data_IF_346170084597
#
_entry.id   IF_346170084597
#
_cell.length_a   1.000
_cell.length_b   1.000
_cell.length_c   1.000
_cell.angle_alpha   90.00
_cell.angle_beta   90.00
_cell.angle_gamma   90.00
#
_symmetry.space_group_name_H-M   'P 1'
#
loop_
_entity.id
_entity.type
_entity.pdbx_description
1 polymer ?
2 non-polymer ?
3 water ?
#
# COMPACT_ATOMS: atom_id res chain seq x y z
N UNK A 1 12.61 7.37 -9.25
CA UNK A 1 11.99 5.99 -9.18
C UNK A 1 12.86 4.99 -8.39
N UNK A 2 12.68 3.67 -8.63
CA UNK A 2 13.41 2.67 -7.86
C UNK A 2 13.22 1.21 -8.29
N UNK A 3 14.30 0.40 -8.24
CA UNK A 3 14.18 -0.98 -8.64
C UNK A 3 13.05 -1.71 -7.89
N UNK A 4 12.83 -1.40 -6.59
CA UNK A 4 11.79 -2.14 -5.88
C UNK A 4 10.37 -1.80 -6.39
N UNK A 5 10.14 -0.54 -6.81
CA UNK A 5 8.85 -0.10 -7.33
C UNK A 5 8.60 -0.70 -8.70
N UNK A 6 9.67 -0.90 -9.46
CA UNK A 6 9.60 -1.56 -10.77
C UNK A 6 9.13 -3.01 -10.51
N UNK A 7 9.74 -3.68 -9.53
CA UNK A 7 9.31 -5.02 -9.15
C UNK A 7 7.82 -5.07 -8.69
N UNK A 8 7.41 -4.09 -7.86
CA UNK A 8 6.04 -4.01 -7.36
C UNK A 8 5.02 -3.98 -8.53
N UNK A 9 5.34 -3.20 -9.57
CA UNK A 9 4.45 -3.05 -10.72
C UNK A 9 4.33 -4.26 -11.62
N UNK A 10 5.19 -5.25 -11.41
CA UNK A 10 5.20 -6.50 -12.17
C UNK A 10 4.44 -7.62 -11.48
N UNK A 11 3.93 -7.42 -10.26
CA UNK A 11 3.19 -8.49 -9.59
C UNK A 11 1.97 -8.94 -10.44
N UNK A 12 1.68 -10.24 -10.43
CA UNK A 12 0.54 -10.80 -11.14
C UNK A 12 -0.34 -11.39 -10.03
N UNK A 13 -1.62 -11.04 -10.03
CA UNK A 13 -2.60 -11.45 -9.01
C UNK A 13 -3.48 -12.63 -9.37
N UNK A 14 -4.02 -13.34 -8.38
CA UNK A 14 -4.99 -14.41 -8.63
C UNK A 14 -6.33 -13.86 -8.17
N UNK A 15 -7.43 -14.23 -8.82
CA UNK A 15 -8.75 -13.72 -8.39
C UNK A 15 -9.06 -14.36 -7.04
N UNK A 16 -8.54 -15.56 -6.87
CA UNK A 16 -8.78 -16.37 -5.67
C UNK A 16 -7.58 -16.41 -4.72
N UNK A 17 -7.81 -16.30 -3.41
CA UNK A 17 -6.68 -16.30 -2.48
C UNK A 17 -6.16 -17.71 -2.33
N UNK A 18 -4.87 -17.92 -2.62
CA UNK A 18 -4.31 -19.26 -2.50
C UNK A 18 -4.28 -19.85 -1.05
N UNK A 19 -4.31 -21.19 -0.98
CA UNK A 19 -4.34 -21.91 0.28
C UNK A 19 -2.90 -22.02 0.80
N UNK A 20 -2.41 -20.89 1.32
CA UNK A 20 -1.05 -20.78 1.81
C UNK A 20 -1.00 -21.22 3.23
N UNK A 21 0.20 -21.36 3.79
CA UNK A 21 0.18 -21.78 5.19
C UNK A 21 -0.40 -20.62 6.00
N UNK A 22 -1.09 -20.95 7.08
CA UNK A 22 -1.68 -19.84 7.87
C UNK A 22 -0.78 -18.77 8.46
N UNK A 23 0.52 -19.00 8.58
CA UNK A 23 1.43 -17.96 9.13
C UNK A 23 1.57 -16.85 8.09
N UNK A 24 1.77 -17.26 6.84
CA UNK A 24 1.86 -16.34 5.73
C UNK A 24 0.47 -15.66 5.50
N UNK A 25 -0.67 -16.37 5.64
CA UNK A 25 -1.96 -15.66 5.48
C UNK A 25 -2.21 -14.61 6.57
N UNK A 26 -1.73 -14.85 7.80
CA UNK A 26 -1.90 -13.85 8.85
C UNK A 26 -1.33 -12.49 8.41
N UNK A 27 -0.14 -12.52 7.86
CA UNK A 27 0.52 -11.36 7.35
C UNK A 27 -0.19 -10.72 6.15
N UNK A 28 -0.49 -11.52 5.11
CA UNK A 28 -1.10 -10.95 3.90
C UNK A 28 -2.50 -10.44 4.02
N UNK A 29 -3.31 -11.03 4.91
CA UNK A 29 -4.69 -10.56 5.12
C UNK A 29 -4.85 -9.51 6.25
N UNK A 30 -3.76 -9.15 6.91
CA UNK A 30 -3.81 -8.15 7.99
C UNK A 30 -4.67 -6.92 7.62
N UNK A 31 -5.59 -6.52 8.50
CA UNK A 31 -6.44 -5.36 8.22
C UNK A 31 -5.77 -4.04 8.64
N UNK A 32 -4.57 -3.78 8.16
CA UNK A 32 -3.85 -2.54 8.52
C UNK A 32 -2.63 -2.57 7.61
N UNK A 33 -1.90 -1.45 7.62
CA UNK A 33 -0.61 -1.27 6.90
C UNK A 33 0.37 -2.14 7.74
N UNK A 34 1.65 -2.26 7.34
CA UNK A 34 2.63 -3.05 8.07
C UNK A 34 3.36 -2.31 9.19
N UNK A 35 3.09 -1.03 9.33
CA UNK A 35 3.83 -0.24 10.32
C UNK A 35 4.00 -0.79 11.73
N UNK A 36 2.89 -0.98 12.42
CA UNK A 36 2.95 -1.46 13.80
C UNK A 36 3.39 -2.91 13.90
N UNK A 37 3.04 -3.69 12.88
CA UNK A 37 3.40 -5.10 12.84
C UNK A 37 4.90 -5.24 12.73
N UNK A 38 5.55 -4.33 12.00
CA UNK A 38 6.99 -4.39 11.88
C UNK A 38 7.67 -3.90 13.15
N UNK A 39 7.08 -2.88 13.77
CA UNK A 39 7.61 -2.36 15.01
C UNK A 39 7.55 -3.48 16.05
N UNK A 40 6.50 -4.29 16.01
CA UNK A 40 6.33 -5.40 16.94
C UNK A 40 7.52 -6.34 16.96
N UNK A 41 8.22 -6.42 15.83
CA UNK A 41 9.42 -7.27 15.71
C UNK A 41 10.62 -6.70 16.48
N UNK A 42 10.47 -5.54 17.09
CA UNK A 42 11.60 -4.97 17.79
C UNK A 42 12.42 -4.07 16.87
N UNK A 43 11.71 -3.30 16.05
CA UNK A 43 12.35 -2.42 15.06
C UNK A 43 11.73 -1.03 15.05
N UNK A 44 12.51 -0.09 14.53
CA UNK A 44 12.16 1.32 14.33
C UNK A 44 11.87 1.33 12.85
N UNK A 45 10.78 1.91 12.44
CA UNK A 45 10.42 1.93 11.03
C UNK A 45 10.62 3.37 10.50
N UNK A 46 11.15 3.52 9.29
CA UNK A 46 11.31 4.84 8.65
C UNK A 46 10.96 4.73 7.15
N UNK A 47 10.47 5.83 6.63
CA UNK A 47 10.06 5.89 5.25
C UNK A 47 11.05 6.61 4.30
N UNK A 48 11.34 6.04 3.14
CA UNK A 48 12.12 6.78 2.14
C UNK A 48 11.09 7.15 1.05
N UNK A 49 10.98 8.45 0.76
CA UNK A 49 10.02 8.88 -0.22
C UNK A 49 10.57 8.61 -1.63
N UNK A 50 9.87 7.91 -2.48
CA UNK A 50 10.38 7.68 -3.84
C UNK A 50 9.75 8.71 -4.79
N UNK A 51 8.44 8.88 -4.68
CA UNK A 51 7.73 9.77 -5.54
C UNK A 51 6.42 10.13 -4.89
N UNK A 52 6.11 11.42 -4.97
CA UNK A 52 4.87 11.90 -4.47
C UNK A 52 4.35 13.09 -5.34
N UNK A 53 3.06 13.13 -5.62
CA UNK A 53 2.48 14.22 -6.37
C UNK A 53 1.24 13.82 -7.12
N UNK A 54 0.64 14.79 -7.79
CA UNK A 54 -0.55 14.55 -8.56
C UNK A 54 -0.17 14.03 -9.90
N UNK A 55 -0.94 13.08 -10.39
CA UNK A 55 -0.72 12.51 -11.70
C UNK A 55 -2.04 12.28 -12.41
N UNK A 56 -1.97 12.13 -13.74
CA UNK A 56 -3.13 11.89 -14.58
C UNK A 56 -3.33 10.40 -14.83
N UNK A 57 -4.49 10.03 -15.37
CA UNK A 57 -4.79 8.64 -15.63
C UNK A 57 -3.71 7.79 -16.29
N UNK A 58 -3.00 8.37 -17.25
CA UNK A 58 -1.99 7.61 -17.98
C UNK A 58 -0.89 7.08 -17.08
N UNK A 59 -0.69 7.69 -15.92
CA UNK A 59 0.34 7.20 -15.01
C UNK A 59 -0.10 6.10 -14.08
N UNK A 60 -1.38 5.72 -14.13
CA UNK A 60 -1.91 4.67 -13.23
C UNK A 60 -2.71 3.57 -13.94
N UNK A 61 -2.13 3.02 -15.02
CA UNK A 61 -2.81 1.96 -15.77
C UNK A 61 -3.25 0.73 -15.00
N UNK A 62 -2.47 0.31 -14.01
CA UNK A 62 -2.82 -0.88 -13.24
C UNK A 62 -3.98 -0.62 -12.30
N UNK A 63 -4.05 0.58 -11.75
CA UNK A 63 -5.11 0.91 -10.79
C UNK A 63 -6.44 1.46 -11.35
N UNK A 64 -6.39 2.20 -12.46
CA UNK A 64 -7.57 2.80 -13.08
C UNK A 64 -8.86 1.90 -13.08
N UNK A 65 -8.78 0.62 -13.52
CA UNK A 65 -9.96 -0.28 -13.54
C UNK A 65 -10.63 -0.43 -12.20
N UNK A 66 -9.88 -0.19 -11.13
CA UNK A 66 -10.46 -0.35 -9.79
C UNK A 66 -10.93 0.92 -9.07
N UNK A 67 -10.77 2.08 -9.71
CA UNK A 67 -11.15 3.34 -9.11
C UNK A 67 -12.04 4.24 -10.04
N UNK A 68 -12.67 5.26 -9.45
CA UNK A 68 -13.50 6.17 -10.24
C UNK A 68 -12.57 6.84 -11.27
N UNK A 69 -13.12 7.19 -12.44
CA UNK A 69 -12.31 7.84 -13.48
C UNK A 69 -12.42 9.32 -13.19
N UNK A 70 -11.27 9.96 -12.96
CA UNK A 70 -11.21 11.37 -12.57
C UNK A 70 -10.08 12.04 -13.30
N UNK A 71 -9.98 13.36 -13.17
CA UNK A 71 -8.93 14.04 -13.89
C UNK A 71 -7.56 13.88 -13.32
N UNK A 72 -7.49 13.59 -12.02
CA UNK A 72 -6.20 13.60 -11.32
C UNK A 72 -6.23 12.64 -10.14
N UNK A 73 -5.05 12.19 -9.76
CA UNK A 73 -4.90 11.27 -8.63
C UNK A 73 -3.65 11.69 -7.87
N UNK A 74 -3.64 11.41 -6.57
CA UNK A 74 -2.46 11.67 -5.78
C UNK A 74 -1.73 10.29 -5.75
N UNK A 75 -0.44 10.29 -6.09
CA UNK A 75 0.40 9.11 -6.14
C UNK A 75 1.44 9.17 -5.04
N UNK A 76 1.59 8.05 -4.32
CA UNK A 76 2.57 8.03 -3.24
C UNK A 76 3.34 6.68 -3.30
N UNK A 77 4.64 6.73 -3.56
CA UNK A 77 5.45 5.57 -3.66
C UNK A 77 6.61 5.73 -2.62
N UNK A 78 6.71 4.72 -1.80
CA UNK A 78 7.73 4.72 -0.75
C UNK A 78 8.48 3.42 -0.61
N UNK A 79 9.57 3.48 0.18
CA UNK A 79 10.36 2.33 0.55
C UNK A 79 10.27 2.38 2.08
N UNK A 80 9.98 1.28 2.73
CA UNK A 80 9.89 1.26 4.17
C UNK A 80 11.06 0.48 4.73
N UNK A 81 11.84 1.07 5.61
CA UNK A 81 12.96 0.37 6.19
C UNK A 81 12.75 0.03 7.70
N UNK A 82 13.33 -1.09 8.16
CA UNK A 82 13.24 -1.50 9.58
C UNK A 82 14.72 -1.40 10.08
N UNK A 83 15.00 -0.54 11.06
CA UNK A 83 16.41 -0.27 11.49
C UNK A 83 17.38 -0.08 10.29
N UNK A 84 17.01 0.74 9.32
CA UNK A 84 17.86 0.93 8.18
C UNK A 84 17.81 -0.12 7.07
N UNK A 85 17.13 -1.24 7.28
CA UNK A 85 17.04 -2.30 6.27
C UNK A 85 15.70 -2.29 5.45
N UNK A 86 15.76 -2.07 4.12
CA UNK A 86 14.48 -2.08 3.40
C UNK A 86 13.70 -3.41 3.54
N UNK A 87 12.45 -3.30 3.96
CA UNK A 87 11.57 -4.45 4.11
C UNK A 87 10.36 -4.49 3.18
N UNK A 88 9.96 -3.30 2.72
CA UNK A 88 8.74 -3.15 1.92
C UNK A 88 8.72 -1.96 0.95
N UNK A 89 8.01 -2.14 -0.17
CA UNK A 89 7.85 -1.03 -1.08
C UNK A 89 6.33 -0.89 -1.17
N UNK A 90 5.84 0.34 -1.26
CA UNK A 90 4.41 0.48 -1.34
C UNK A 90 3.98 1.59 -2.30
N UNK A 91 2.83 1.40 -2.95
CA UNK A 91 2.30 2.38 -3.92
C UNK A 91 0.82 2.60 -3.60
N UNK A 92 0.47 3.86 -3.38
CA UNK A 92 -0.87 4.23 -3.00
C UNK A 92 -1.35 5.20 -4.07
N UNK A 93 -2.59 4.99 -4.50
CA UNK A 93 -3.19 5.87 -5.49
C UNK A 93 -4.52 6.37 -4.96
N UNK A 94 -4.66 7.69 -4.82
CA UNK A 94 -5.88 8.25 -4.30
C UNK A 94 -6.56 9.16 -5.31
N UNK A 95 -7.80 8.87 -5.71
CA UNK A 95 -8.55 9.73 -6.67
C UNK A 95 -8.70 11.08 -5.93
N UNK A 96 -8.60 12.23 -6.63
CA UNK A 96 -8.67 13.47 -5.89
C UNK A 96 -10.02 13.71 -5.20
N UNK A 97 -11.11 13.07 -5.68
CA UNK A 97 -12.40 13.25 -4.96
C UNK A 97 -12.34 12.65 -3.52
N UNK A 98 -11.45 11.69 -3.29
CA UNK A 98 -11.27 11.12 -1.95
C UNK A 98 -10.57 12.16 -1.01
N UNK A 99 -9.80 13.08 -1.58
CA UNK A 99 -9.11 14.10 -0.80
C UNK A 99 -9.96 15.25 -0.30
N UNK A 100 -10.86 15.02 0.64
CA UNK A 100 -11.75 16.07 1.13
C UNK A 100 -12.01 15.85 2.60
N UNK A 101 -12.38 16.89 3.35
CA UNK A 101 -12.57 16.64 4.77
C UNK A 101 -11.26 16.17 5.40
N UNK A 102 -11.31 15.36 6.45
CA UNK A 102 -10.14 14.82 7.15
C UNK A 102 -9.17 14.11 6.21
N UNK A 103 -9.70 13.49 5.18
CA UNK A 103 -8.87 12.75 4.24
C UNK A 103 -7.89 13.56 3.45
N UNK A 104 -8.06 14.88 3.42
CA UNK A 104 -7.10 15.76 2.76
C UNK A 104 -5.66 15.53 3.33
N UNK A 105 -5.57 15.09 4.59
CA UNK A 105 -4.29 14.81 5.24
C UNK A 105 -3.46 13.79 4.51
N UNK A 106 -4.10 12.90 3.72
CA UNK A 106 -3.35 11.89 2.99
C UNK A 106 -2.31 12.56 2.13
N UNK A 107 -2.58 13.80 1.82
CA UNK A 107 -1.75 14.57 0.96
C UNK A 107 -0.50 15.14 1.60
N UNK A 108 -0.55 15.42 2.90
CA UNK A 108 0.55 15.99 3.65
C UNK A 108 1.23 14.97 4.59
N UNK A 109 1.07 13.71 4.29
CA UNK A 109 1.65 12.72 5.16
C UNK A 109 3.20 12.74 5.16
N UNK A 110 3.84 13.03 4.04
CA UNK A 110 5.31 13.03 4.02
C UNK A 110 5.90 11.67 4.40
N UNK A 111 6.94 11.72 5.19
CA UNK A 111 7.68 10.54 5.63
C UNK A 111 7.04 9.84 6.84
N UNK A 112 5.81 10.17 7.18
CA UNK A 112 5.17 9.46 8.30
C UNK A 112 4.56 8.24 7.64
N UNK A 113 4.80 7.05 8.19
CA UNK A 113 4.22 5.87 7.55
C UNK A 113 2.75 5.72 7.88
N UNK A 114 2.00 5.29 6.87
CA UNK A 114 0.56 5.09 6.91
C UNK A 114 0.16 3.99 7.91
N UNK A 115 -0.97 4.15 8.59
CA UNK A 115 -1.44 3.13 9.50
C UNK A 115 -2.81 3.52 10.06
N UNK A 116 -3.56 2.54 10.60
CA UNK A 116 -4.85 2.86 11.17
C UNK A 116 -4.75 3.90 12.30
N UNK A 117 -3.60 3.95 12.96
CA UNK A 117 -3.43 4.91 14.03
C UNK A 117 -3.65 6.36 13.57
N UNK A 118 -3.45 6.63 12.29
CA UNK A 118 -3.65 7.99 11.72
C UNK A 118 -5.10 8.40 11.34
N UNK A 119 -6.03 7.45 11.25
CA UNK A 119 -7.39 7.80 10.80
C UNK A 119 -8.47 7.53 11.82
N UNK A 120 -8.14 7.65 13.10
CA UNK A 120 -9.12 7.40 14.14
C UNK A 120 -10.45 8.14 13.88
N UNK A 121 -10.39 9.27 13.17
CA UNK A 121 -11.61 10.02 12.88
C UNK A 121 -12.52 9.29 11.94
N UNK A 122 -11.97 8.87 10.81
CA UNK A 122 -12.77 8.21 9.78
C UNK A 122 -13.18 6.75 9.93
N UNK A 123 -14.17 6.35 9.15
CA UNK A 123 -14.61 4.99 9.20
C UNK A 123 -13.82 4.26 8.10
N UNK A 124 -13.28 3.11 8.44
CA UNK A 124 -12.44 2.38 7.51
C UNK A 124 -12.95 0.97 7.15
N UNK A 125 -12.94 0.65 5.87
CA UNK A 125 -13.39 -0.64 5.44
C UNK A 125 -12.53 -1.04 4.23
N UNK A 126 -12.50 -2.33 3.95
CA UNK A 126 -11.73 -2.82 2.82
C UNK A 126 -12.71 -3.61 1.97
N UNK A 127 -12.88 -3.32 0.69
CA UNK A 127 -13.84 -4.16 -0.01
C UNK A 127 -13.23 -5.20 -0.94
N UNK A 128 -11.91 -5.25 -1.01
CA UNK A 128 -11.30 -6.16 -1.97
C UNK A 128 -9.81 -6.28 -1.65
N UNK A 129 -9.27 -7.48 -1.72
CA UNK A 129 -7.84 -7.67 -1.51
C UNK A 129 -7.51 -8.87 -2.34
N UNK A 130 -6.37 -8.80 -3.03
CA UNK A 130 -5.87 -9.91 -3.82
C UNK A 130 -4.37 -10.05 -3.51
N UNK A 131 -3.90 -11.29 -3.60
CA UNK A 131 -2.50 -11.57 -3.34
C UNK A 131 -1.78 -11.74 -4.65
N UNK A 132 -0.56 -11.23 -4.74
CA UNK A 132 0.13 -11.36 -5.98
C UNK A 132 1.52 -11.86 -5.81
N UNK A 133 2.14 -12.22 -6.92
CA UNK A 133 3.48 -12.69 -6.79
C UNK A 133 4.31 -12.49 -8.05
N UNK A 134 5.61 -12.37 -7.83
CA UNK A 134 6.54 -12.19 -8.92
C UNK A 134 7.90 -12.66 -8.54
N UNK A 135 8.44 -13.55 -9.34
CA UNK A 135 9.80 -14.00 -9.10
C UNK A 135 10.09 -14.41 -7.67
N UNK A 136 9.24 -15.25 -7.05
CA UNK A 136 9.49 -15.66 -5.67
C UNK A 136 9.06 -14.66 -4.56
N UNK A 137 8.64 -13.46 -4.96
CA UNK A 137 8.23 -12.46 -3.97
C UNK A 137 6.71 -12.35 -3.84
N UNK A 138 6.25 -12.01 -2.64
CA UNK A 138 4.84 -11.82 -2.35
C UNK A 138 4.46 -10.33 -2.31
N UNK A 139 3.25 -10.07 -2.79
CA UNK A 139 2.67 -8.75 -2.79
C UNK A 139 1.16 -8.88 -2.57
N UNK A 140 0.54 -7.74 -2.35
CA UNK A 140 -0.90 -7.68 -2.22
C UNK A 140 -1.45 -6.33 -2.67
N UNK A 141 -2.71 -6.29 -3.15
CA UNK A 141 -3.34 -5.00 -3.46
C UNK A 141 -4.74 -4.99 -2.84
N UNK A 142 -5.09 -3.84 -2.27
CA UNK A 142 -6.34 -3.63 -1.57
C UNK A 142 -7.07 -2.34 -1.93
N UNK A 143 -8.41 -2.37 -1.99
CA UNK A 143 -9.13 -1.15 -2.16
C UNK A 143 -9.67 -0.89 -0.79
N UNK A 144 -9.26 0.23 -0.20
CA UNK A 144 -9.77 0.64 1.11
C UNK A 144 -10.75 1.82 0.93
N UNK A 145 -11.63 2.02 1.89
CA UNK A 145 -12.58 3.14 1.85
C UNK A 145 -12.50 3.83 3.17
N UNK A 146 -12.31 5.14 3.10
CA UNK A 146 -12.28 5.99 4.27
C UNK A 146 -13.57 6.79 4.16
N UNK A 147 -14.45 6.65 5.13
CA UNK A 147 -15.73 7.33 5.05
C UNK A 147 -16.31 7.07 3.69
N UNK A 148 -16.23 5.84 3.23
CA UNK A 148 -16.81 5.53 1.93
C UNK A 148 -16.05 5.91 0.66
N UNK A 149 -15.00 6.70 0.80
CA UNK A 149 -14.21 7.18 -0.32
C UNK A 149 -13.05 6.23 -0.61
N UNK A 150 -12.92 5.78 -1.86
CA UNK A 150 -11.82 4.84 -2.10
C UNK A 150 -10.38 5.29 -2.32
N UNK A 151 -9.50 4.32 -2.15
CA UNK A 151 -8.07 4.48 -2.53
C UNK A 151 -7.51 3.10 -2.83
N UNK A 152 -6.46 3.00 -3.61
CA UNK A 152 -5.92 1.70 -3.90
C UNK A 152 -4.54 1.64 -3.22
N UNK A 153 -4.27 0.54 -2.52
CA UNK A 153 -2.96 0.40 -1.82
C UNK A 153 -2.27 -0.91 -2.27
N UNK A 154 -1.07 -0.81 -2.85
CA UNK A 154 -0.29 -1.98 -3.27
C UNK A 154 1.02 -2.10 -2.43
N UNK A 155 1.33 -3.31 -1.98
CA UNK A 155 2.55 -3.56 -1.14
C UNK A 155 3.36 -4.72 -1.69
N UNK A 156 4.67 -4.57 -1.73
CA UNK A 156 5.60 -5.63 -2.17
C UNK A 156 6.46 -5.91 -0.92
N UNK A 157 6.55 -7.19 -0.52
CA UNK A 157 7.32 -7.58 0.64
C UNK A 157 8.73 -8.02 0.21
N UNK A 158 9.75 -7.24 0.62
CA UNK A 158 11.11 -7.59 0.26
C UNK A 158 11.55 -8.81 1.07
N UNK A 159 12.46 -9.63 0.48
CA UNK A 159 12.98 -10.85 1.11
C UNK A 159 13.59 -10.63 2.52
N UNK A 160 14.00 -9.41 2.84
CA UNK A 160 14.52 -9.17 4.17
C UNK A 160 13.40 -9.20 5.22
N UNK A 161 12.15 -9.01 4.79
CA UNK A 161 11.01 -8.94 5.70
C UNK A 161 10.71 -10.31 6.37
N UNK A 162 10.00 -10.32 7.51
CA UNK A 162 9.68 -11.57 8.24
C UNK A 162 8.79 -12.56 7.54
N UNK A 163 8.32 -12.24 6.35
CA UNK A 163 7.46 -13.20 5.70
C UNK A 163 8.21 -14.40 5.17
N UNK A 164 9.50 -14.23 4.96
CA UNK A 164 10.35 -15.24 4.39
C UNK A 164 11.21 -16.11 5.33
X LIG B 1 2.67 2.77 3.62
X LIG B 1 1.98 1.93 2.65
X LIG B 1 3.12 2.16 4.84
X LIG B 1 1.73 0.51 2.96
X LIG B 1 2.87 0.76 5.09
X LIG B 1 3.48 0.06 6.04
X LIG B 1 2.22 -0.01 4.24
X LIG B 1 2.95 4.17 3.40
X LIG B 1 4.30 0.64 6.89
X LIG B 1 2.61 4.67 2.32
X LIG B 1 3.36 4.91 4.35
X LIG B 1 2.11 -1.31 4.58
X LIG C 1 -7.25 -2.15 6.26
X LIG C 1 -7.47 -1.02 7.01
X LIG C 1 -6.19 -2.36 5.60
X LIG C 1 -6.46 -0.03 7.05
X LIG C 1 -5.19 -1.48 5.59
X LIG C 1 -4.18 -1.70 4.78
X LIG C 1 -5.29 -0.29 6.31
X LIG C 1 -8.23 -3.07 6.14
X LIG C 1 -4.37 -2.92 4.07
X LIG C 1 -9.37 -3.00 6.73
X LIG C 1 -7.92 -3.94 5.31
X LIG C 1 -4.30 0.78 6.37
#
# INVERSE_FOLDING_TARGET
SHPALTQLRALRYSKEIPALDPQLLDWLLLEDSMTKRFEQQGKTVSVTMIREGFVEQNEIPEELPLLPKESRYWLREILLSADGEPWLAARTVVPVSTLSGPELALQKLGKTPLGRYLFTSSTLTRDFIEIGRDAGLWGRRSRLRLSGKPLLLTELFLPASPLY
VNL C1 CO1 CO2 CM1 CM2 OM CZ CC CV O1 O2 O3
VNL C1 CO1 CO2 CM1 CM2 OM CZ CC CV O1 O2 O3
#
